data_IF_372467001734
#
_entry.id   IF_372467001734
#
_cell.length_a   1.000
_cell.length_b   1.000
_cell.length_c   1.000
_cell.angle_alpha   90.00
_cell.angle_beta   90.00
_cell.angle_gamma   90.00
#
_symmetry.space_group_name_H-M   'P 1'
#
loop_
_entity.id
_entity.type
_entity.pdbx_description
1 polymer ?
#
# COMPACT_ATOMS: atom_id res chain seq x y z
N UNK A 1 -13.98 -6.31 -5.11
CA UNK A 1 -14.18 -5.63 -6.12
C UNK A 1 -13.55 -6.58 -7.46
N UNK A 2 -13.70 -6.87 -8.38
CA UNK A 2 -12.93 -7.86 -9.36
C UNK A 2 -12.48 -7.08 -10.09
N UNK A 3 -11.56 -6.74 -10.59
CA UNK A 3 -10.29 -6.52 -11.49
C UNK A 3 -9.70 -7.00 -12.26
N UNK A 4 -9.33 -6.73 -13.17
CA UNK A 4 -8.00 -7.18 -14.23
C UNK A 4 -7.35 -6.91 -13.37
N UNK A 5 -6.30 -7.64 -14.00
CA UNK A 5 -4.56 -7.23 -13.44
C UNK A 5 -3.70 -7.12 -14.36
N UNK A 6 -3.11 -5.55 -15.51
CA UNK A 6 -2.84 -5.50 -16.07
C UNK A 6 -1.38 -5.77 -16.22
N UNK A 7 -0.90 -5.89 -15.42
CA UNK A 7 0.78 -6.64 -15.26
C UNK A 7 0.59 -8.09 -15.25
N UNK A 8 1.34 -8.76 -15.91
CA UNK A 8 1.57 -9.86 -15.93
C UNK A 8 2.29 -10.62 -14.78
N UNK A 9 2.21 -9.89 -13.22
CA UNK A 9 2.36 -10.31 -12.37
C UNK A 9 1.46 -10.37 -11.22
N UNK A 10 0.85 -11.51 -10.45
CA UNK A 10 0.32 -11.35 -9.32
C UNK A 10 0.58 -9.97 -8.50
N UNK A 11 -0.17 -9.15 -8.19
CA UNK A 11 -0.03 -8.26 -7.51
C UNK A 11 -1.12 -8.27 -6.30
N UNK A 12 -0.69 -7.49 -4.99
CA UNK A 12 -1.29 -7.67 -3.95
C UNK A 12 -2.71 -6.24 -4.18
N UNK A 13 -2.35 -5.22 -4.70
CA UNK A 13 -3.65 -4.28 -5.09
C UNK A 13 -3.67 -4.15 -5.84
N UNK A 14 -4.95 -3.11 -6.62
CA UNK A 14 -5.23 -2.96 -8.30
C UNK A 14 -5.01 -1.09 -8.09
N UNK A 15 -4.76 -0.74 -9.55
CA UNK A 15 -4.78 0.44 -9.68
C UNK A 15 -6.00 1.29 -9.33
N UNK A 16 -7.49 1.02 -9.18
CA UNK A 16 -8.20 1.33 -8.56
C UNK A 16 -8.84 1.35 -7.65
N UNK A 17 -8.54 0.19 -6.31
CA UNK A 17 -8.14 0.00 -5.29
C UNK A 17 -7.44 1.27 -4.67
N UNK A 18 -6.28 1.48 -5.61
CA UNK A 18 -5.16 2.80 -4.88
C UNK A 18 -6.03 4.06 -4.76
N UNK A 19 -6.07 4.50 -6.19
CA UNK A 19 -6.57 5.82 -6.19
C UNK A 19 -8.10 5.95 -5.48
N UNK A 20 -9.01 4.91 -5.05
CA UNK A 20 -10.26 4.84 -4.38
C UNK A 20 -9.33 5.17 -2.64
N UNK A 21 -8.32 4.83 -2.52
CA UNK A 21 -8.00 4.62 -0.90
C UNK A 21 -7.31 5.61 -0.68
N UNK A 22 -6.03 6.03 -1.44
CA UNK A 22 -5.54 6.52 -2.00
C UNK A 22 -5.69 8.91 -1.62
N UNK A 23 -5.37 9.39 -0.33
CA UNK A 23 -5.98 10.79 -0.44
C UNK A 23 -5.13 11.50 -1.59
N UNK A 24 -5.81 11.22 -2.64
CA UNK A 24 -5.69 12.05 -3.73
C UNK A 24 -6.38 13.08 -4.59
N UNK A 25 -6.46 14.40 -4.79
CA UNK A 25 -7.46 14.95 -5.53
C UNK A 25 -7.74 15.49 -6.74
N UNK A 26 -6.72 14.54 -7.60
CA UNK A 26 -6.23 14.80 -9.50
C UNK A 26 -6.33 13.76 -9.99
N UNK A 27 -6.48 13.67 -11.08
CA UNK A 27 -6.15 12.67 -12.09
C UNK A 27 -5.21 12.11 -12.21
N UNK A 28 -4.74 10.96 -11.49
CA UNK A 28 -3.30 10.46 -11.35
C UNK A 28 -3.48 9.54 -12.99
N UNK A 29 -2.33 9.92 -13.34
CA UNK A 29 -2.25 8.35 -14.65
C UNK A 29 -1.60 7.13 -14.29
N UNK A 30 -2.70 6.07 -14.86
CA UNK A 30 -2.85 5.14 -14.25
C UNK A 30 -1.57 4.11 -14.19
N UNK A 31 -0.73 4.97 -15.73
CA UNK A 31 0.79 4.05 -15.84
C UNK A 31 1.67 4.06 -14.62
N UNK A 32 2.09 5.41 -14.14
CA UNK A 32 2.57 5.61 -13.46
C UNK A 32 2.56 5.19 -11.62
N UNK A 33 1.22 4.48 -11.62
CA UNK A 33 0.69 3.99 -10.28
C UNK A 33 1.01 2.46 -10.36
N UNK A 34 0.75 2.14 -11.98
CA UNK A 34 1.41 0.43 -11.94
C UNK A 34 2.49 -0.31 -11.79
N UNK A 35 3.49 0.77 -12.43
CA UNK A 35 4.83 0.79 -12.17
C UNK A 35 5.63 0.60 -10.54
N UNK A 36 4.98 1.28 -9.98
CA UNK A 36 4.65 2.50 -8.78
C UNK A 36 4.37 0.84 -7.47
N UNK A 37 3.10 0.11 -8.23
CA UNK A 37 2.84 -0.96 -7.43
C UNK A 37 4.07 -1.83 -6.79
N UNK A 38 4.54 -2.21 -8.11
CA UNK A 38 5.59 -3.23 -8.58
C UNK A 38 6.79 -3.08 -7.38
N UNK A 39 7.42 -1.82 -7.28
CA UNK A 39 8.39 -1.67 -6.39
C UNK A 39 7.87 -0.88 -4.83
N UNK A 40 6.61 -0.71 -4.50
CA UNK A 40 5.96 -0.17 -3.05
C UNK A 40 5.84 -1.88 -2.64
N UNK A 41 5.39 -3.03 -3.50
CA UNK A 41 4.96 -4.36 -2.87
C UNK A 41 6.53 -5.08 -2.49
N UNK A 42 7.69 -4.74 -3.39
CA UNK A 42 9.31 -5.16 -3.37
C UNK A 42 9.61 -4.92 -2.09
N UNK A 43 9.54 -3.28 -1.83
CA UNK A 43 10.23 -2.76 -0.87
C UNK A 43 9.56 -2.59 0.72
N UNK A 44 8.42 -2.68 0.82
CA UNK A 44 7.86 -2.02 2.08
C UNK A 44 6.70 -3.16 2.36
N UNK A 45 6.25 -3.51 1.49
CA UNK A 45 4.72 -4.42 1.67
C UNK A 45 5.33 -6.24 2.30
N UNK A 46 6.12 -6.54 0.96
CA UNK A 46 7.20 -7.93 1.27
C UNK A 46 8.04 -8.00 2.90
N UNK A 47 8.34 -7.10 2.73
CA UNK A 47 9.73 -7.06 4.29
C UNK A 47 8.31 -6.74 5.15
N UNK A 48 7.01 -6.12 5.22
CA UNK A 48 6.30 -6.35 6.43
C UNK A 48 5.70 -7.46 6.44
N UNK A 49 5.32 -8.36 5.93
CA UNK A 49 4.20 -9.23 5.84
C UNK A 49 5.00 -10.66 6.09
N UNK A 50 6.38 -10.36 5.69
CA UNK A 50 7.07 -12.03 5.65
C UNK A 50 7.02 -12.23 4.27
N UNK A 51 7.62 -13.15 3.85
CA UNK A 51 7.87 -13.53 2.69
C UNK A 51 6.98 -14.35 2.03
N UNK A 52 6.53 -15.89 2.90
CA UNK A 52 5.46 -16.82 2.96
C UNK A 52 4.24 -16.36 2.96
N UNK A 53 4.18 -15.63 3.83
CA UNK A 53 2.85 -15.08 4.01
C UNK A 53 1.81 -13.88 3.00
N UNK A 54 3.20 -12.99 2.47
CA UNK A 54 2.50 -12.34 1.37
C UNK A 54 2.31 -13.11 0.15
N UNK A 55 3.55 -14.45 -0.24
CA UNK A 55 2.94 -15.14 -1.03
C UNK A 55 1.71 -15.86 -1.02
N UNK A 56 1.41 -16.50 -0.22
CA UNK A 56 0.14 -16.87 0.28
C UNK A 56 -1.57 -16.18 0.26
N UNK A 57 -0.86 -14.72 0.35
CA UNK A 57 -2.18 -13.45 -0.10
C UNK A 57 -2.18 -13.73 -1.06
N UNK A 58 -1.11 -13.37 -2.18
CA UNK A 58 -1.46 -13.17 -3.64
C UNK A 58 -2.29 -14.18 -3.74
N UNK A 59 -1.42 -15.67 -3.96
CA UNK A 59 -1.77 -16.79 -4.56
C UNK A 59 -3.62 -16.79 -4.45
N UNK A 60 -4.50 -16.63 -3.03
CA UNK A 60 -5.51 -16.37 -2.98
C UNK A 60 -6.37 -15.38 -3.94
N UNK A 61 -5.08 -14.15 -3.63
CA UNK A 61 -6.25 -12.91 -4.42
C UNK A 61 -6.67 -12.79 -5.75
N UNK A 62 -5.41 -14.03 -6.58
CA UNK A 62 -5.56 -13.39 -7.89
C UNK A 62 -5.59 -14.87 -8.44
N UNK A 63 -6.47 -14.59 -9.12
CA UNK A 63 -6.81 -16.07 -9.91
C UNK A 63 -6.89 -16.14 -11.45
N UNK A 64 -6.10 -16.78 -11.98
CA UNK A 64 -6.09 -16.48 -13.51
C UNK A 64 -7.40 -17.17 -14.23
N UNK A 65 -7.57 -16.67 -15.29
CA UNK A 65 -8.67 -17.47 -16.23
C UNK A 65 -8.43 -17.96 -17.07
N UNK A 66 -8.97 -19.40 -17.26
CA UNK A 66 -8.76 -20.67 -17.23
C UNK A 66 -10.25 -20.78 -18.29
N UNK A 67 -10.15 -21.91 -19.30
CA UNK A 67 -11.77 -22.32 -20.38
C UNK A 67 -12.75 -22.42 -19.00
N UNK A 68 -12.83 -23.13 -18.17
CA UNK A 68 -13.61 -23.59 -16.98
C UNK A 68 -14.54 -22.58 -16.57
N UNK A 69 -13.47 -21.94 -15.84
CA UNK A 69 -13.94 -20.42 -15.33
C UNK A 69 -14.56 -19.12 -15.69
N UNK A 70 -14.06 -18.79 -16.95
CA UNK A 70 -14.09 -17.96 -17.47
C UNK A 70 -15.51 -17.22 -17.68
N UNK A 71 -16.31 -18.04 -18.06
CA UNK A 71 -17.61 -17.41 -18.01
C UNK A 71 -18.04 -16.86 -16.70
N UNK A 72 -17.86 -17.33 -15.82
CA UNK A 72 -17.91 -16.99 -13.83
C UNK A 72 -17.44 -15.72 -13.45
N UNK A 73 -16.61 -15.75 -13.80
CA UNK A 73 -15.41 -14.84 -13.91
C UNK A 73 -15.79 -13.32 -14.63
N UNK A 74 -16.03 -13.65 -15.53
CA UNK A 74 -17.01 -12.28 -16.76
C UNK A 74 -17.78 -11.78 -16.15
N UNK A 75 -18.71 -12.64 -15.59
CA UNK A 75 -19.97 -12.27 -14.46
C UNK A 75 -20.05 -11.39 -13.81
N UNK A 76 -19.06 -11.94 -12.85
CA UNK A 76 -18.37 -11.50 -11.48
C UNK A 76 -17.45 -9.83 -11.55
N UNK A 77 -16.86 -9.88 -12.60
CA UNK A 77 -16.50 -8.26 -13.36
C UNK A 77 -17.31 -7.80 -13.42
N UNK A 78 -18.54 -8.10 -14.63
CA UNK A 78 -19.05 -7.11 -15.06
C UNK A 78 -20.15 -6.59 -14.12
N UNK A 79 -20.61 -7.76 -13.43
CA UNK A 79 -21.25 -7.30 -11.74
C UNK A 79 -21.30 -6.09 -11.39
N UNK A 80 -19.56 -5.71 -10.69
CA UNK A 80 -18.66 -5.05 -9.90
C UNK A 80 -18.43 -3.88 -10.73
N UNK A 81 -18.79 -3.48 -11.89
CA UNK A 81 -18.46 -2.40 -12.82
C UNK A 81 -19.77 -1.48 -12.38
N UNK A 82 -19.15 -0.49 -12.62
CA UNK A 82 -20.50 0.57 -12.19
C UNK A 82 -21.72 0.89 -13.26
N UNK A 83 -22.85 1.02 -13.53
CA UNK A 83 -23.76 0.99 -13.87
C UNK A 83 -23.53 1.85 -15.32
N UNK A 84 -23.29 1.32 -16.27
CA UNK A 84 -23.30 2.36 -17.70
C UNK A 84 -22.02 1.95 -18.14
N UNK A 85 -20.71 1.12 -17.63
CA UNK A 85 -19.40 0.64 -18.10
C UNK A 85 -19.77 -0.04 -19.26
N UNK A 86 -18.57 -0.35 -20.09
CA UNK A 86 -18.82 -1.10 -21.31
C UNK A 86 -18.14 -2.81 -20.59
N UNK A 87 -18.98 -3.90 -21.30
CA UNK A 87 -18.75 -5.46 -20.45
C UNK A 87 -17.14 -5.11 -21.15
N UNK A 88 -16.48 -6.12 -20.26
CA UNK A 88 -15.07 -6.39 -20.29
C UNK A 88 -15.05 -7.96 -20.86
N UNK A 89 -14.64 -8.29 -21.66
CA UNK A 89 -14.24 -9.68 -22.32
C UNK A 89 -12.55 -10.36 -22.27
N UNK A 90 -13.35 -11.29 -20.68
CA UNK A 90 -11.92 -11.74 -20.55
C UNK A 90 -11.51 -12.72 -21.73
N UNK A 91 -9.77 -12.82 -21.77
CA UNK A 91 -9.38 -13.60 -22.54
C UNK A 91 -9.20 -14.77 -21.44
N UNK A 92 -8.44 -15.73 -22.23
CA UNK A 92 -7.75 -17.10 -21.14
C UNK A 92 -6.42 -16.66 -20.91
N UNK A 93 -5.85 -16.57 -19.94
CA UNK A 93 -4.27 -16.42 -19.38
C UNK A 93 -4.75 -14.88 -18.47
N UNK A 94 -5.85 -14.14 -18.50
CA UNK A 94 -5.76 -13.06 -17.70
C UNK A 94 -5.97 -13.51 -16.58
N UNK A 95 -5.86 -12.20 -15.27
CA UNK A 95 -5.34 -12.68 -13.97
C UNK A 95 -6.58 -12.12 -13.06
N UNK A 96 -6.88 -11.85 -12.78
CA UNK A 96 -8.29 -11.26 -12.27
C UNK A 96 -8.10 -11.45 -10.73
N UNK A 97 -7.49 -9.95 -10.13
CA UNK A 97 -7.16 -9.75 -8.59
C UNK A 97 -8.95 -9.57 -7.79
N UNK A 98 -9.18 -9.91 -6.76
CA UNK A 98 -10.53 -9.93 -5.99
C UNK A 98 -10.32 -10.28 -4.80
N UNK A 99 -10.07 -8.82 -3.41
CA UNK A 99 -10.28 -9.64 -2.70
C UNK A 99 -10.92 -10.47 -1.46
N UNK A 100 -12.59 -10.49 -2.74
CA UNK A 100 -13.12 -11.65 -2.06
C UNK A 100 -13.22 -12.82 -1.95
N UNK A 101 -11.75 -13.11 -3.11
CA UNK A 101 -11.67 -14.46 -2.50
C UNK A 101 -10.28 -14.97 -1.74
N UNK A 102 -10.05 -14.10 -0.87
CA UNK A 102 -9.77 -14.51 0.28
C UNK A 102 -10.26 -14.87 1.03
N UNK A 103 -9.83 -15.90 1.67
CA UNK A 103 -9.99 -16.25 3.68
C UNK A 103 -10.98 -15.32 4.36
N UNK A 104 -11.59 -16.16 5.28
CA UNK A 104 -12.32 -15.26 6.28
C UNK A 104 -11.08 -14.43 7.33
N UNK A 105 -10.37 -14.92 7.62
CA UNK A 105 -9.27 -14.10 8.48
C UNK A 105 -8.15 -12.86 7.15
N UNK A 106 -7.56 -13.48 6.70
CA UNK A 106 -7.07 -12.30 5.51
C UNK A 106 -7.97 -11.36 5.24
N UNK A 107 -9.06 -11.95 5.08
CA UNK A 107 -9.84 -10.69 4.79
C UNK A 107 -10.48 -9.63 5.72
N UNK A 108 -10.05 -10.17 6.70
CA UNK A 108 -10.26 -9.09 8.22
C UNK A 108 -8.95 -8.25 8.15
N UNK A 109 -7.36 -8.79 7.81
CA UNK A 109 -6.19 -8.17 7.55
C UNK A 109 -6.61 -7.66 6.68
N UNK A 110 -6.85 -7.36 5.41
CA UNK A 110 -6.85 -7.31 4.32
C UNK A 110 -7.79 -5.59 4.85
N UNK A 111 -9.17 -5.82 5.41
CA UNK A 111 -9.89 -4.80 5.95
C UNK A 111 -9.35 -3.31 6.70
N UNK A 112 -8.81 -4.25 7.40
CA UNK A 112 -8.48 -3.20 8.63
C UNK A 112 -6.84 -2.96 8.12
N UNK A 113 -5.56 -3.29 7.87
CA UNK A 113 -4.79 -3.04 7.55
C UNK A 113 -4.43 -2.84 6.54
N UNK A 114 -4.06 -3.93 5.61
CA UNK A 114 -3.37 -4.08 4.64
C UNK A 114 -3.75 -3.02 3.35
N UNK A 115 -5.11 -2.91 3.36
CA UNK A 115 -5.63 -2.01 2.17
C UNK A 115 -5.23 -0.81 2.00
N UNK A 116 -5.37 -0.09 3.29
CA UNK A 116 -4.70 1.36 3.73
C UNK A 116 -3.40 1.07 3.64
N UNK A 117 -2.54 0.76 3.73
CA UNK A 117 -0.97 0.37 4.16
C UNK A 117 -0.36 0.32 2.51
N UNK A 118 -1.27 -0.55 2.19
CA UNK A 118 -0.39 -0.61 0.35
C UNK A 118 -0.91 0.47 -0.26
N UNK A 119 -2.39 1.24 -0.15
CA UNK A 119 -2.52 2.44 -1.16
C UNK A 119 -1.29 3.35 -0.53
N UNK A 120 -1.28 3.53 0.84
CA UNK A 120 -0.43 4.77 0.62
C UNK A 120 0.99 4.19 0.82
N UNK A 121 1.34 3.20 0.46
CA UNK A 121 3.19 2.76 -0.03
C UNK A 121 3.05 2.54 -1.53
N UNK A 122 2.13 2.57 -2.27
CA UNK A 122 2.27 2.86 -3.39
C UNK A 122 2.30 4.23 -4.04
N UNK A 123 1.39 4.96 -3.31
CA UNK A 123 1.35 6.39 -3.17
C UNK A 123 2.86 6.89 -3.13
N UNK A 124 3.26 6.52 -2.08
CA UNK A 124 4.77 6.79 -1.83
C UNK A 124 5.44 6.87 -2.99
N UNK A 125 5.72 5.62 -3.43
CA UNK A 125 6.17 5.07 -4.41
C UNK A 125 5.99 5.71 -6.17
N UNK A 126 4.90 6.16 -6.17
CA UNK A 126 4.44 7.11 -7.13
C UNK A 126 4.65 8.70 -7.00
N UNK A 127 5.14 8.73 -5.49
CA UNK A 127 5.36 10.77 -5.39
C UNK A 127 6.66 11.44 -5.96
N UNK A 128 7.46 10.28 -5.97
CA UNK A 128 8.72 10.68 -7.24
C UNK A 128 8.69 11.03 -8.26
N UNK A 129 7.76 10.65 -8.94
CA UNK A 129 7.64 10.75 -10.83
C UNK A 129 6.24 11.33 -10.69
N UNK A 130 5.42 11.61 -9.85
CA UNK A 130 4.54 12.76 -9.73
C UNK A 130 4.61 14.10 -9.60
N UNK A 131 6.14 14.70 -9.28
CA UNK A 131 5.95 16.04 -9.31
C UNK A 131 7.57 15.94 -10.05
N UNK A 132 8.08 15.47 -10.60
CA UNK A 132 9.40 15.22 -11.65
C UNK A 132 9.12 14.39 -12.97
N UNK A 133 8.81 15.27 -14.12
CA UNK A 133 8.54 15.04 -15.22
C UNK A 133 10.51 15.49 -15.62
N UNK A 134 10.69 13.69 -16.09
CA UNK A 134 12.11 14.00 -17.15
C UNK A 134 11.57 14.50 -18.65
N UNK A 135 11.91 16.31 -18.99
CA UNK A 135 11.77 16.00 -20.36
C UNK A 135 12.85 16.07 -20.72
N UNK A 136 13.15 16.52 -22.35
CA UNK A 136 14.43 17.00 -23.28
C UNK A 136 15.73 17.68 -22.02
N UNK A 137 14.43 18.59 -21.94
CA UNK A 137 15.34 19.99 -21.17
C UNK A 137 15.80 19.95 -19.47
N UNK A 138 15.28 18.59 -18.99
CA UNK A 138 15.35 18.46 -17.38
C UNK A 138 14.41 17.88 -16.66
N UNK A 139 14.34 18.26 -15.51
CA UNK A 139 13.18 17.87 -14.58
C UNK A 139 12.29 18.82 -14.28
N UNK A 140 10.84 18.48 -14.68
CA UNK A 140 10.13 19.34 -14.40
C UNK A 140 9.00 19.78 -13.62
N UNK A 141 8.59 20.60 -12.67
CA UNK A 141 7.69 20.63 -11.68
C UNK A 141 6.12 20.62 -12.18
N UNK A 142 5.25 19.86 -11.71
CA UNK A 142 3.77 20.75 -11.75
C UNK A 142 2.98 20.80 -10.56
N UNK A 143 3.22 21.94 -10.27
CA UNK A 143 2.00 22.65 -8.90
C UNK A 143 2.17 23.82 -9.40
N UNK A 144 0.64 24.49 -9.34
CA UNK A 144 0.93 25.79 -9.60
C UNK A 144 1.30 26.67 -8.96
N UNK A 145 2.03 28.08 -8.97
CA UNK A 145 2.67 29.21 -8.48
C UNK A 145 2.13 29.64 -6.92
N UNK A 146 1.91 29.14 -5.86
CA UNK A 146 1.60 29.52 -5.01
C UNK A 146 2.63 30.51 -4.31
N UNK A 147 2.91 32.25 -4.92
CA UNK A 147 3.55 32.95 -4.47
C UNK A 147 3.17 34.38 -5.56
N UNK A 148 2.90 35.59 -4.93
CA UNK A 148 2.81 37.02 -5.86
C UNK A 148 3.90 37.78 -6.39
N UNK A 149 4.72 36.85 -7.10
CA UNK A 149 5.68 37.24 -7.97
C UNK A 149 5.38 35.99 -9.48
N UNK A 150 5.52 36.66 -10.64
CA UNK A 150 5.89 36.58 -12.18
C UNK A 150 6.88 35.45 -12.62
N UNK A 151 7.00 34.59 -12.00
CA UNK A 151 8.24 33.57 -12.51
C UNK A 151 7.09 32.81 -13.05
N UNK A 152 6.96 32.27 -14.05
CA UNK A 152 6.94 31.36 -15.05
C UNK A 152 8.17 30.70 -15.63
N UNK A 153 8.76 29.71 -14.43
CA UNK A 153 9.73 28.93 -14.21
C UNK A 153 9.67 27.92 -14.11
N UNK A 154 9.93 27.25 -14.36
CA UNK A 154 10.49 25.79 -13.77
C UNK A 154 11.53 25.74 -13.01
N UNK A 155 10.45 25.64 -11.61
CA UNK A 155 11.26 25.27 -10.41
C UNK A 155 11.95 24.18 -10.43
N UNK A 156 12.90 23.48 -10.40
CA UNK A 156 13.03 22.33 -9.93
C UNK A 156 13.77 21.99 -8.50
N UNK A 157 13.13 21.11 -7.65
CA UNK A 157 12.84 21.34 -6.60
C UNK A 157 14.02 20.29 -5.28
N UNK A 158 14.81 21.10 -5.15
CA UNK A 158 15.53 20.77 -4.26
C UNK A 158 16.16 18.95 -3.69
N UNK A 159 16.58 18.29 -4.21
CA UNK A 159 16.27 17.00 -3.12
C UNK A 159 16.09 16.75 -2.20
N UNK A 160 16.52 17.92 -1.19
CA UNK A 160 16.50 17.77 0.54
C UNK A 160 14.68 18.04 0.66
N UNK A 161 14.22 18.70 -0.13
CA UNK A 161 12.07 19.18 0.23
C UNK A 161 12.10 17.88 -0.40
N UNK A 162 12.26 17.12 -1.35
CA UNK A 162 11.38 15.90 -1.77
C UNK A 162 11.62 14.71 -0.81
N UNK A 163 12.70 14.92 -0.07
CA UNK A 163 13.61 13.32 0.59
C UNK A 163 12.70 13.97 2.16
N UNK A 164 12.52 14.99 2.29
CA UNK A 164 12.22 15.10 3.53
C UNK A 164 10.83 15.42 3.61
N UNK A 165 9.75 14.94 2.37
CA UNK A 165 8.56 14.81 2.18
C UNK A 165 8.56 13.20 2.00
N UNK A 166 9.31 12.53 1.29
CA UNK A 166 9.22 11.27 1.57
C UNK A 166 9.31 10.71 2.86
N UNK A 167 10.09 11.11 3.52
CA UNK A 167 10.86 10.64 4.91
C UNK A 167 9.29 11.05 5.91
N UNK A 168 9.09 12.31 5.82
CA UNK A 168 7.39 12.49 6.37
C UNK A 168 6.41 11.64 6.49
N UNK A 169 6.10 11.38 4.79
CA UNK A 169 4.85 10.21 4.35
C UNK A 169 5.12 8.92 5.24
N UNK A 170 6.62 8.74 4.96
CA UNK A 170 7.06 7.19 5.64
C UNK A 170 6.42 7.26 7.13
N UNK A 171 7.18 8.38 8.21
CA UNK A 171 7.18 8.33 9.58
C UNK A 171 5.73 8.73 9.79
N UNK A 172 4.69 9.44 9.39
CA UNK A 172 3.22 9.82 9.65
C UNK A 172 1.98 8.73 9.57
N UNK A 173 2.44 8.31 8.11
CA UNK A 173 1.80 7.34 7.97
C UNK A 173 2.18 5.61 7.25
N UNK A 174 2.55 5.25 6.72
CA UNK A 174 3.24 4.10 7.12
C UNK A 174 4.09 3.16 7.88
N UNK A 175 4.50 4.05 8.53
CA UNK A 175 5.01 3.24 9.63
C UNK A 175 3.83 2.89 11.09
N UNK A 176 3.26 4.12 11.32
CA UNK A 176 2.24 3.53 12.29
C UNK A 176 1.48 2.61 11.81
N UNK A 177 0.88 2.75 10.36
CA UNK A 177 -0.17 1.47 10.03
C UNK A 177 0.91 0.10 9.69
N UNK A 178 1.83 0.06 9.66
CA UNK A 178 3.06 -1.17 9.06
C UNK A 178 2.95 -1.57 10.75
N UNK A 179 3.39 -0.65 11.65
CA UNK A 179 3.34 -1.52 13.51
C UNK A 179 1.84 -1.75 13.89
N UNK A 180 0.94 -1.16 13.26
CA UNK A 180 -0.78 -1.24 13.64
C UNK A 180 -1.36 -2.99 13.49
N UNK A 181 -0.29 -3.08 11.91
CA UNK A 181 -0.85 -4.36 11.37
C UNK A 181 0.08 -5.75 12.31
N UNK A 182 1.33 -5.27 12.52
CA UNK A 182 2.71 -6.30 12.79
C UNK A 182 1.79 -6.63 14.63
N UNK A 183 1.43 -5.71 15.23
CA UNK A 183 0.46 -5.87 16.22
C UNK A 183 -0.74 -6.30 16.45
N UNK A 184 -1.84 -6.34 15.16
CA UNK A 184 -2.46 -7.08 15.04
C UNK A 184 -2.60 -8.65 14.98
N UNK A 185 -1.06 -8.63 13.94
CA UNK A 185 -1.17 -10.29 13.33
C UNK A 185 -0.63 -10.66 14.37
N UNK A 186 0.09 -10.33 15.43
CA UNK A 186 0.49 -10.73 16.75
C UNK A 186 -0.16 -11.27 17.66
N UNK A 187 -1.46 -10.67 17.65
CA UNK A 187 -2.84 -11.02 18.60
C UNK A 187 -3.05 -12.31 18.27
N UNK A 188 -3.15 -12.08 16.97
CA UNK A 188 -4.12 -13.55 16.52
C UNK A 188 -2.88 -14.21 15.70
N UNK A 189 -1.90 -14.77 16.22
CA UNK A 189 -1.15 -14.96 15.42
C UNK A 189 -1.36 -16.47 15.27
N UNK A 190 -2.12 -16.89 15.71
CA UNK A 190 -3.09 -18.47 15.53
C UNK A 190 -3.68 -18.71 14.68
N UNK A 191 -3.93 -17.79 13.69
CA UNK A 191 -4.61 -17.58 12.26
C UNK A 191 -3.80 -17.22 11.49
N UNK A 192 -2.30 -16.85 11.77
CA UNK A 192 -1.30 -16.86 10.78
C UNK A 192 -0.11 -17.52 11.31
N UNK A 193 -0.19 -18.53 10.97
CA UNK A 193 1.11 -19.26 11.01
C UNK A 193 2.37 -19.17 10.20
N UNK A 194 2.26 -18.30 8.84
CA UNK A 194 2.52 -18.12 7.73
C UNK A 194 3.54 -16.69 8.38
N UNK A 195 3.20 -16.28 8.92
CA UNK A 195 4.01 -14.95 9.94
C UNK A 195 5.43 -15.15 10.48
N UNK A 196 6.07 -15.11 9.70
CA UNK A 196 7.99 -15.17 10.39
C UNK A 196 8.03 -14.01 11.52
N UNK A 197 7.70 -13.22 11.53
CA UNK A 197 8.07 -12.09 12.60
C UNK A 197 8.29 -12.19 13.58
N UNK A 198 9.16 -11.56 14.84
CA UNK A 198 9.04 -12.00 16.38
C UNK A 198 7.58 -11.40 16.49
N UNK A 199 6.64 -11.31 17.62
CA UNK A 199 5.78 -10.89 17.86
C UNK A 199 5.98 -10.28 19.08
N UNK A 200 7.41 -10.43 19.67
CA UNK A 200 8.17 -9.85 20.57
C UNK A 200 8.12 -8.73 20.85
N UNK A 201 8.48 -7.50 21.65
CA UNK A 201 9.31 -6.46 21.90
C UNK A 201 10.80 -7.13 21.40
N UNK A 202 11.67 -6.33 20.59
CA UNK A 202 12.73 -6.80 20.45
C UNK A 202 13.68 -6.58 21.92
N UNK A 203 14.88 -7.79 21.76
CA UNK A 203 15.12 -8.10 22.65
C UNK A 203 15.96 -7.07 23.50
N UNK A 204 15.78 -6.32 23.24
CA UNK A 204 16.16 -4.64 23.48
C UNK A 204 15.10 -3.69 24.38
N UNK A 205 14.36 -4.09 24.90
CA UNK A 205 13.10 -3.76 25.41
C UNK A 205 12.58 -2.11 24.19
N UNK A 206 12.73 -1.78 23.41
CA UNK A 206 12.41 -1.10 22.44
C UNK A 206 11.28 -1.42 21.79
N UNK A 207 10.22 -1.08 22.27
CA UNK A 207 8.81 -0.95 21.63
C UNK A 207 9.20 -0.73 20.14
N UNK A 208 8.10 -1.32 19.02
CA UNK A 208 8.88 -0.31 17.77
C UNK A 208 8.09 1.20 17.46
N UNK A 209 7.68 1.36 18.61
CA UNK A 209 7.28 3.20 19.05
C UNK A 209 8.85 3.44 18.62
N UNK A 210 9.18 3.80 17.42
CA UNK A 210 10.59 5.11 16.80
C UNK A 210 9.54 6.01 16.23
N UNK A 211 9.40 7.23 17.01
CA UNK A 211 9.17 8.55 16.65
C UNK A 211 7.93 9.15 15.84
N UNK A 212 6.57 8.44 16.30
CA UNK A 212 5.60 9.06 16.13
C UNK A 212 4.96 10.31 17.48
N UNK A 213 5.73 10.46 18.19
CA UNK A 213 5.53 11.17 19.31
C UNK A 213 5.99 12.96 19.36
N UNK A 214 6.41 13.29 17.74
CA UNK A 214 6.86 14.71 17.71
C UNK A 214 6.19 15.78 17.56
N UNK A 215 4.90 15.70 18.29
CA UNK A 215 4.54 17.32 18.36
C UNK A 215 4.54 18.03 19.95
N UNK A 216 4.77 16.68 20.76
CA UNK A 216 4.96 17.12 22.50
C UNK A 216 6.13 15.68 23.15
N UNK A 217 7.49 16.20 22.96
CA UNK A 217 8.10 15.55 23.34
C UNK A 217 8.67 16.58 25.00
N UNK A 218 7.48 16.52 25.86
CA UNK A 218 6.97 17.41 26.53
C UNK A 218 6.38 15.82 28.15
N UNK A 219 6.31 15.19 27.61
CA UNK A 219 6.23 13.55 28.79
C UNK A 219 7.00 12.71 28.36
N UNK A 220 8.13 12.93 27.59
CA UNK A 220 9.14 11.62 27.76
C UNK A 220 9.70 10.86 28.68
N UNK A 221 9.07 11.21 30.16
CA UNK A 221 9.82 11.31 30.98
C UNK A 221 9.34 10.03 31.91
N UNK A 222 7.90 9.71 31.30
CA UNK A 222 7.01 8.44 32.17
C UNK A 222 7.69 7.08 31.37
N UNK A 223 8.91 6.21 31.61
CA UNK A 223 9.12 5.44 31.41
C UNK A 223 7.71 4.32 31.85
N UNK A 224 6.97 4.26 31.60
CA UNK A 224 6.03 3.06 31.52
C UNK A 224 6.61 1.69 31.15
N UNK A 225 7.73 1.51 31.58
CA UNK A 225 8.03 -0.08 31.28
C UNK A 225 7.44 -0.97 31.97
N UNK A 226 6.00 -1.04 32.28
CA UNK A 226 5.14 -1.20 32.86
C UNK A 226 4.11 -1.77 32.04
N UNK A 227 3.42 -1.35 30.89
CA UNK A 227 2.82 -1.57 29.86
C UNK A 227 2.59 -2.43 28.64
N UNK A 228 3.43 -3.13 28.85
CA UNK A 228 4.02 -4.32 28.13
C UNK A 228 2.95 -5.68 28.45
N UNK A 229 1.77 -5.19 28.72
CA UNK A 229 0.74 -6.57 28.69
C UNK A 229 0.57 -7.51 27.79
N UNK A 230 1.95 -8.21 27.85
CA UNK A 230 2.15 -9.92 27.37
C UNK A 230 1.34 -10.73 28.72
N UNK A 231 0.09 -11.03 28.39
CA UNK A 231 -0.27 -11.99 29.01
C UNK A 231 0.50 -13.28 28.54
N UNK A 232 0.89 -13.68 29.27
CA UNK A 232 1.02 -15.03 29.30
C UNK A 232 -0.21 -15.96 29.74
N UNK A 233 -0.64 -16.68 28.61
CA UNK A 233 -1.29 -17.99 28.43
C UNK A 233 -1.32 -18.70 27.10
#
# INVERSE_FOLDING_TARGET
MYRINPLMRDVLITTDEVIFHAPTKHTLDPRTIEQSIIIAEERIIRPALSDDLYYDLILQKNKTVTADNKDTLQDQVNSSLPAGSEQVILAIGDIVNAFEFLSADYLKLWKQHLWKLTAEVVMLGATPESFVQFGSAGVIHTVPAAGPMNTTGEVSPELRSVKWLMDKKMMDRIDPLTQAMHEWICRYKIQYPLYQKECGCDSKGVAYKRKSDIVLSVYDEIDNSSNCGCYED
#
